data_IF_642414553701
#
_entry.id   IF_642414553701
#
_cell.length_a   1.000
_cell.length_b   1.000
_cell.length_c   1.000
_cell.angle_alpha   90.00
_cell.angle_beta   90.00
_cell.angle_gamma   90.00
#
_symmetry.space_group_name_H-M   'P 1'
#
loop_
_entity.id
_entity.type
_entity.pdbx_description
1 polymer ?
#
# COMPACT_ATOMS: atom_id res chain seq x y z
N UNK A 1 -34.17 -35.88 9.29
CA UNK A 1 -34.60 -34.63 9.20
C UNK A 1 -34.13 -34.13 7.87
N UNK A 2 -34.53 -33.65 7.20
CA UNK A 2 -34.18 -33.00 5.47
C UNK A 2 -34.48 -31.60 5.77
N UNK A 3 -33.40 -31.15 5.52
CA UNK A 3 -33.13 -29.44 5.66
C UNK A 3 -33.27 -28.95 4.66
N UNK A 4 -34.38 -28.45 4.04
CA UNK A 4 -34.90 -27.73 2.92
C UNK A 4 -34.19 -26.23 2.76
N UNK A 5 -33.48 -26.18 1.62
CA UNK A 5 -32.99 -24.64 1.60
C UNK A 5 -33.86 -23.91 1.69
N UNK A 6 -33.94 -22.47 2.59
CA UNK A 6 -34.91 -21.37 3.01
C UNK A 6 -34.78 -20.42 1.59
N UNK A 7 -35.43 -20.25 0.88
CA UNK A 7 -36.42 -19.33 -0.36
C UNK A 7 -35.63 -18.43 0.05
N UNK A 8 -35.89 -17.44 1.21
CA UNK A 8 -35.77 -16.39 1.71
C UNK A 8 -34.14 -15.56 1.99
N UNK A 9 -33.39 -16.98 1.88
CA UNK A 9 -32.12 -17.25 2.20
C UNK A 9 -31.13 -16.43 0.24
N UNK A 10 -32.27 -16.97 -0.35
CA UNK A 10 -31.64 -16.91 -1.81
C UNK A 10 -32.36 -15.43 -2.58
N UNK A 11 -33.55 -15.31 -1.80
CA UNK A 11 -33.74 -13.92 -2.62
C UNK A 11 -33.30 -12.43 -1.73
N UNK A 12 -32.34 -12.72 -1.00
CA UNK A 12 -31.82 -11.14 -0.56
C UNK A 12 -30.39 -11.40 -1.00
N UNK A 13 -29.39 -12.33 -1.69
CA UNK A 13 -28.88 -12.63 -2.11
C UNK A 13 -28.45 -11.48 -3.40
N UNK A 14 -29.83 -12.08 -3.96
CA UNK A 14 -29.93 -11.67 -5.12
C UNK A 14 -30.59 -10.14 -5.35
N UNK A 15 -31.46 -9.36 -4.16
CA UNK A 15 -31.57 -8.61 -4.11
C UNK A 15 -30.00 -7.59 -3.80
N UNK A 16 -29.36 -7.77 -2.88
CA UNK A 16 -27.66 -7.42 -2.92
C UNK A 16 -27.56 -6.97 -4.42
N UNK A 17 -27.22 -7.75 -5.17
CA UNK A 17 -26.58 -8.01 -6.47
C UNK A 17 -27.37 -6.93 -7.64
N UNK A 18 -28.92 -6.96 -7.56
CA UNK A 18 -29.64 -6.05 -8.45
C UNK A 18 -30.09 -5.10 -7.50
N UNK A 19 -29.59 -4.59 -7.25
CA UNK A 19 -30.31 -2.98 -6.45
C UNK A 19 -29.25 -1.84 -7.11
N UNK A 20 -29.69 -1.53 -8.03
CA UNK A 20 -29.60 -0.33 -8.34
C UNK A 20 -29.79 0.66 -7.62
N UNK A 21 -29.32 1.43 -7.20
CA UNK A 21 -30.16 2.75 -6.28
C UNK A 21 -31.02 3.34 -6.78
N UNK A 22 -32.00 3.25 -6.38
CA UNK A 22 -33.11 4.49 -6.10
C UNK A 22 -33.02 5.07 -4.40
N UNK A 23 -33.29 6.67 -4.99
CA UNK A 23 -33.23 7.23 -3.73
C UNK A 23 -34.64 7.26 -2.76
N UNK A 24 -33.62 7.21 -1.06
CA UNK A 24 -34.13 7.64 0.01
C UNK A 24 -35.82 7.87 -0.16
N UNK A 25 -36.60 8.22 0.82
CA UNK A 25 -36.18 7.55 2.73
C UNK A 25 -37.37 7.04 2.62
N UNK A 26 -37.14 6.20 3.89
CA UNK A 26 -37.70 6.71 5.42
C UNK A 26 -37.59 5.73 6.67
N UNK A 27 -36.84 6.17 7.33
CA UNK A 27 -37.59 5.67 9.21
C UNK A 27 -36.68 4.35 9.62
N UNK A 28 -36.00 4.86 10.49
CA UNK A 28 -35.39 4.15 11.78
C UNK A 28 -34.76 3.72 11.89
N UNK A 29 -33.89 3.19 13.19
CA UNK A 29 -32.81 2.99 14.00
C UNK A 29 -31.72 2.13 13.70
N UNK A 30 -30.70 2.84 14.21
CA UNK A 30 -29.35 2.49 15.00
C UNK A 30 -29.61 0.91 15.68
N UNK A 31 -28.71 0.27 16.27
CA UNK A 31 -26.95 0.06 16.34
C UNK A 31 -26.50 -0.81 15.59
N UNK A 32 -25.11 0.07 15.90
CA UNK A 32 -23.91 -0.95 15.26
C UNK A 32 -23.92 -2.15 16.16
N UNK A 33 -23.43 -3.00 16.51
CA UNK A 33 -21.75 -2.72 16.20
C UNK A 33 -21.27 -4.63 15.28
N UNK A 34 -19.85 -3.94 15.36
CA UNK A 34 -18.77 -5.09 15.15
C UNK A 34 -18.14 -5.96 14.18
N UNK A 35 -16.92 -6.17 13.88
CA UNK A 35 -15.96 -7.68 14.02
C UNK A 35 -16.46 -8.41 12.89
N UNK A 36 -15.09 -8.24 12.10
CA UNK A 36 -13.89 -9.34 11.48
C UNK A 36 -14.31 -10.64 10.83
N UNK A 37 -14.10 -11.32 10.25
CA UNK A 37 -12.98 -11.83 9.39
C UNK A 37 -12.95 -12.17 7.97
N UNK A 38 -11.93 -11.41 7.34
CA UNK A 38 -11.05 -12.19 6.20
C UNK A 38 -11.83 -12.81 5.29
N UNK A 39 -11.51 -11.98 3.86
CA UNK A 39 -10.61 -12.66 2.74
C UNK A 39 -11.46 -13.43 1.98
N UNK A 40 -11.50 -12.88 0.89
CA UNK A 40 -11.25 -13.96 -0.49
C UNK A 40 -10.88 -12.91 -1.82
N UNK A 41 -9.80 -12.41 -1.65
CA UNK A 41 -9.21 -11.76 -3.17
C UNK A 41 -9.82 -11.93 -4.71
N UNK A 42 -10.58 -10.71 -5.34
CA UNK A 42 -10.70 -11.16 -6.41
C UNK A 42 -10.14 -9.67 -7.42
N UNK A 43 -9.12 -10.06 -8.27
CA UNK A 43 -8.02 -9.27 -8.76
C UNK A 43 -8.21 -8.69 -9.95
N UNK A 44 -8.14 -7.68 -11.06
CA UNK A 44 -8.06 -7.18 -12.14
C UNK A 44 -6.82 -5.74 -12.32
N UNK A 45 -6.56 -5.19 -13.14
CA UNK A 45 -5.17 -6.00 -13.98
C UNK A 45 -4.19 -4.57 -13.90
N UNK A 46 -2.97 -4.77 -13.39
CA UNK A 46 -2.21 -3.70 -13.73
C UNK A 46 -0.48 -4.55 -13.60
N UNK A 47 -0.21 -5.56 -13.67
CA UNK A 47 0.86 -6.27 -13.54
C UNK A 47 2.21 -5.42 -14.40
N UNK A 48 2.59 -4.62 -13.51
CA UNK A 48 4.25 -3.94 -13.45
C UNK A 48 4.85 -5.70 -12.90
N UNK A 49 5.62 -6.24 -13.39
CA UNK A 49 6.78 -7.47 -13.23
C UNK A 49 7.21 -6.54 -11.41
N UNK A 50 6.54 -7.13 -10.57
CA UNK A 50 7.12 -7.25 -9.46
C UNK A 50 8.32 -7.83 -9.49
N UNK A 51 9.92 -6.75 -9.52
CA UNK A 51 10.82 -7.00 -9.68
C UNK A 51 11.07 -8.00 -7.83
N UNK A 52 11.71 -9.17 -8.14
CA UNK A 52 12.07 -10.06 -7.14
C UNK A 52 12.97 -9.47 -6.34
N UNK A 53 11.96 -8.69 -4.75
CA UNK A 53 12.19 -7.94 -4.23
C UNK A 53 13.08 -8.16 -3.56
N UNK A 54 13.82 -6.99 -3.18
CA UNK A 54 14.95 -7.02 -2.18
C UNK A 54 14.63 -6.80 -0.96
N UNK A 55 14.89 -7.10 0.46
CA UNK A 55 14.60 -6.51 1.53
C UNK A 55 14.89 -5.38 1.34
N UNK A 56 13.46 -4.66 1.56
CA UNK A 56 12.29 -3.46 1.90
C UNK A 56 13.05 -3.23 2.97
N UNK A 57 13.49 -1.59 3.70
CA UNK A 57 13.86 -1.17 4.83
C UNK A 57 12.79 -0.33 5.30
N UNK A 58 12.46 0.13 6.24
CA UNK A 58 10.93 0.85 6.20
C UNK A 58 11.82 2.01 7.53
N UNK A 59 11.31 3.44 6.56
CA UNK A 59 11.76 4.79 7.53
C UNK A 59 10.77 5.07 8.21
N UNK A 60 10.90 5.94 9.02
CA UNK A 60 10.09 6.85 9.83
C UNK A 60 10.91 8.25 9.80
N UNK A 61 10.10 9.06 8.74
CA UNK A 61 10.38 11.03 9.21
C UNK A 61 9.33 11.79 9.45
N UNK A 62 9.76 12.71 9.52
CA UNK A 62 8.87 14.17 10.12
C UNK A 62 9.04 14.71 8.92
N UNK A 63 8.23 15.17 8.12
CA UNK A 63 7.83 16.38 7.51
C UNK A 63 6.62 17.62 7.27
N UNK A 64 7.19 18.39 6.78
CA UNK A 64 6.97 19.50 7.10
C UNK A 64 5.14 19.44 6.04
N UNK A 65 4.13 19.84 7.51
CA UNK A 65 2.57 19.61 6.57
C UNK A 65 1.96 20.43 5.49
N UNK A 66 2.67 21.62 4.82
CA UNK A 66 2.56 21.78 3.60
C UNK A 66 2.85 20.70 2.87
N UNK A 67 3.94 20.27 2.58
CA UNK A 67 4.75 19.49 1.57
C UNK A 67 3.64 18.14 1.84
N UNK A 68 3.55 17.49 3.09
CA UNK A 68 2.73 16.13 3.15
C UNK A 68 1.42 16.33 2.48
N UNK A 69 0.76 17.72 2.37
CA UNK A 69 -0.59 17.85 2.06
C UNK A 69 -0.35 17.95 0.07
N UNK A 70 1.08 18.70 -0.54
CA UNK A 70 1.50 17.80 -1.84
C UNK A 70 1.75 16.73 -2.39
N UNK A 71 1.72 16.38 -1.54
CA UNK A 71 2.27 14.81 -1.36
C UNK A 71 0.91 13.87 -2.02
N UNK A 72 0.37 14.25 -0.66
CA UNK A 72 -0.89 13.41 -0.94
C UNK A 72 -1.87 13.86 -2.40
N UNK A 73 -2.40 14.98 -2.57
CA UNK A 73 -2.94 15.45 -3.45
C UNK A 73 -2.07 14.99 -5.15
N UNK A 74 -0.94 14.61 -5.11
CA UNK A 74 -0.02 13.94 -6.47
C UNK A 74 -0.56 12.52 -6.72
N UNK A 75 -0.52 12.23 -5.23
CA UNK A 75 -0.31 10.46 -5.43
C UNK A 75 -2.21 10.21 -5.58
N UNK A 76 -3.15 10.99 -4.85
CA UNK A 76 -4.46 11.20 -5.71
C UNK A 76 -4.80 11.70 -6.76
N UNK A 77 -3.82 12.24 -7.65
CA UNK A 77 -4.43 13.07 -8.85
C UNK A 77 -3.34 11.77 -9.99
N UNK A 78 -2.44 10.96 -9.43
CA UNK A 78 -1.77 10.03 -10.67
C UNK A 78 -2.23 9.14 -10.54
N UNK A 79 -2.63 8.50 -8.98
CA UNK A 79 -3.11 7.50 -8.52
C UNK A 79 -2.10 6.54 -7.93
N UNK A 80 -0.64 6.79 -8.21
CA UNK A 80 0.75 6.81 -7.28
C UNK A 80 1.03 6.23 -6.02
N UNK A 81 0.90 5.00 -5.61
CA UNK A 81 1.08 5.20 -4.14
C UNK A 81 1.95 6.36 -3.21
N UNK A 82 1.86 6.70 -2.43
CA UNK A 82 2.81 7.90 -1.35
C UNK A 82 4.29 6.81 -1.25
N UNK A 83 4.21 5.72 -1.16
CA UNK A 83 5.66 5.12 -1.15
C UNK A 83 6.71 4.98 -2.71
N UNK A 84 5.92 5.08 -3.41
CA UNK A 84 6.55 4.85 -4.87
C UNK A 84 6.82 6.23 -5.16
N UNK A 85 5.65 7.27 -4.82
CA UNK A 85 6.32 8.91 -4.72
C UNK A 85 7.63 9.00 -4.28
N UNK A 86 7.45 8.83 -2.97
CA UNK A 86 9.05 9.35 -2.14
C UNK A 86 9.91 8.32 -2.63
N UNK A 87 9.98 6.93 -3.06
CA UNK A 87 10.94 6.73 -3.69
C UNK A 87 11.64 6.60 -4.95
N UNK A 88 10.84 7.27 -6.09
CA UNK A 88 10.97 8.10 -7.14
C UNK A 88 11.83 9.66 -6.96
N UNK A 89 11.30 10.06 -5.92
CA UNK A 89 12.43 11.80 -5.36
C UNK A 89 13.41 11.00 -4.70
N UNK A 90 13.94 10.09 -4.04
CA UNK A 90 15.00 9.93 -3.49
C UNK A 90 15.81 9.07 -4.82
N UNK A 91 15.40 8.36 -5.63
CA UNK A 91 16.14 7.78 -6.14
C UNK A 91 16.57 8.96 -7.37
N UNK A 92 15.78 10.02 -7.40
CA UNK A 92 16.02 11.62 -8.63
C UNK A 92 16.89 12.20 -8.23
N UNK A 93 17.18 12.66 -6.18
CA UNK A 93 18.47 12.91 -5.86
C UNK A 93 19.68 12.49 -5.57
N UNK A 94 19.31 10.85 -5.83
CA UNK A 94 21.02 9.92 -5.47
C UNK A 94 21.58 10.03 -7.46
N UNK A 95 20.38 10.19 -8.64
CA UNK A 95 21.06 10.22 -9.59
C UNK A 95 21.17 11.36 -9.89
N UNK A 96 20.87 12.45 -9.59
CA UNK A 96 21.69 14.03 -9.65
C UNK A 96 22.80 13.98 -8.95
N UNK A 97 22.74 13.43 -7.90
CA UNK A 97 24.54 13.23 -7.17
C UNK A 97 25.43 12.15 -7.32
N UNK A 98 24.65 11.58 -8.43
CA UNK A 98 26.17 10.56 -9.09
C UNK A 98 26.38 11.59 -10.27
N UNK A 99 25.80 12.05 -10.77
CA UNK A 99 26.46 12.82 -11.97
C UNK A 99 27.47 13.90 -12.15
N UNK A 100 27.03 14.36 -11.00
CA UNK A 100 28.12 15.71 -10.53
C UNK A 100 29.20 15.07 -9.74
N UNK A 101 29.76 13.97 -9.18
CA UNK A 101 30.06 13.91 -7.91
C UNK A 101 31.04 12.32 -7.50
N UNK A 102 30.09 11.48 -9.24
CA UNK A 102 30.81 9.75 -9.37
C UNK A 102 29.53 8.91 -8.60
N UNK A 103 29.54 7.60 -8.66
CA UNK A 103 28.76 6.75 -8.15
C UNK A 103 28.78 6.71 -6.52
N UNK A 104 27.53 6.35 -5.72
CA UNK A 104 27.57 6.80 -4.30
C UNK A 104 27.68 4.90 -3.80
N UNK A 105 29.03 4.90 -4.15
CA UNK A 105 29.43 2.93 -3.53
C UNK A 105 29.57 3.60 -1.77
N UNK A 106 28.38 2.28 -0.88
CA UNK A 106 28.47 2.20 0.40
C UNK A 106 29.84 1.86 0.73
N UNK A 107 30.90 2.74 1.03
CA UNK A 107 32.25 1.90 1.38
C UNK A 107 32.02 0.98 2.71
N UNK A 108 32.38 -0.56 1.76
CA UNK A 108 32.68 -1.50 2.74
C UNK A 108 33.73 -1.40 3.53
N UNK A 109 33.58 -1.34 4.88
CA UNK A 109 34.83 -0.77 5.75
C UNK A 109 34.84 -2.38 6.08
N UNK A 110 36.37 -2.83 5.11
CA UNK A 110 36.65 -3.71 5.56
C UNK A 110 36.89 -4.39 6.92
N UNK A 111 36.74 -5.18 7.85
CA UNK A 111 36.36 -5.29 8.98
C UNK A 111 38.42 -5.50 9.48
N UNK A 112 39.00 -4.48 10.01
CA UNK A 112 40.09 -4.88 10.29
C UNK A 112 40.40 -6.21 10.82
N UNK A 113 41.38 -7.15 10.09
CA UNK A 113 42.03 -8.50 10.74
C UNK A 113 42.80 -8.36 12.16
N UNK A 114 42.40 -8.65 13.50
CA UNK A 114 43.14 -8.65 14.57
C UNK A 114 44.55 -9.12 14.80
N UNK A 115 44.35 -10.18 13.81
CA UNK A 115 45.88 -10.76 13.66
C UNK A 115 47.25 -9.58 12.86
N UNK A 116 46.97 -8.57 12.42
CA UNK A 116 47.69 -7.69 12.03
C UNK A 116 48.47 -6.61 13.06
N UNK A 117 48.01 -6.90 14.45
CA UNK A 117 47.66 -6.11 15.48
C UNK A 117 49.19 -6.60 16.67
N UNK A 118 49.13 -8.80 16.53
CA UNK A 118 50.15 -9.11 17.14
C UNK A 118 50.92 -9.50 16.61
N UNK A 119 51.75 -9.12 15.69
CA UNK A 119 52.31 -9.64 15.36
C UNK A 119 53.74 -8.70 15.43
#
# INVERSE_FOLDING_TARGET
MSKGINKNSMSSLLEGLTSVRSTTPEDNHQPNPSSNSKEKVTSIPGDKPISKGGSKERICTSVDKNVMNKIRTISETEGIQINELITLGLDMVISKYEETHGAVRPKKINKGNIDNIFR
#
